data_IF_497000389398
#
_entry.id   IF_497000389398
#
_cell.length_a   1.000
_cell.length_b   1.000
_cell.length_c   1.000
_cell.angle_alpha   90.00
_cell.angle_beta   90.00
_cell.angle_gamma   90.00
#
_symmetry.space_group_name_H-M   'P 1'
#
loop_
_entity.id
_entity.type
_entity.pdbx_description
1 polymer ?
#
# COMPACT_ATOMS: atom_id res chain seq x y z
N UNK A 1 32.73 -26.16 36.07
CA UNK A 1 32.51 -26.35 34.73
C UNK A 1 30.96 -26.13 34.05
N UNK A 2 29.99 -27.05 34.82
CA UNK A 2 28.60 -26.63 33.95
C UNK A 2 27.79 -25.87 34.00
N UNK A 3 27.62 -25.16 35.56
CA UNK A 3 27.06 -24.85 35.82
C UNK A 3 27.34 -23.04 35.20
N UNK A 4 28.53 -22.53 34.81
CA UNK A 4 29.35 -21.79 34.30
C UNK A 4 28.66 -21.51 33.04
N UNK A 5 29.04 -22.62 32.53
CA UNK A 5 28.27 -22.58 31.14
C UNK A 5 26.73 -22.62 30.40
N UNK A 6 26.40 -23.33 31.53
CA UNK A 6 24.02 -22.84 31.47
C UNK A 6 24.35 -21.53 32.05
N UNK A 7 24.67 -21.08 32.80
CA UNK A 7 24.35 -19.45 33.42
C UNK A 7 24.88 -18.43 31.99
N UNK A 8 25.62 -18.97 30.92
CA UNK A 8 26.48 -17.80 30.07
C UNK A 8 25.57 -18.03 28.68
N UNK A 9 24.99 -19.66 28.90
CA UNK A 9 23.85 -19.83 27.55
C UNK A 9 22.94 -19.03 27.93
N UNK A 10 22.15 -18.77 29.10
CA UNK A 10 20.97 -18.26 29.21
C UNK A 10 20.83 -17.02 29.77
N UNK A 11 21.80 -16.44 30.01
CA UNK A 11 22.33 -15.32 29.40
C UNK A 11 22.16 -14.41 28.18
N UNK A 12 22.35 -15.54 27.19
CA UNK A 12 22.85 -15.26 25.49
C UNK A 12 21.42 -15.34 25.16
N UNK A 13 20.53 -16.49 25.63
CA UNK A 13 18.87 -16.57 25.38
C UNK A 13 18.27 -15.35 25.77
N UNK A 14 18.63 -14.33 26.99
CA UNK A 14 17.88 -13.59 27.23
C UNK A 14 18.13 -12.37 26.83
N UNK A 15 19.36 -11.88 26.28
CA UNK A 15 19.94 -10.86 25.21
C UNK A 15 19.44 -11.05 24.40
N UNK A 16 19.32 -12.22 23.36
CA UNK A 16 19.07 -12.44 21.69
C UNK A 16 17.49 -12.78 21.88
N UNK A 17 16.77 -13.42 23.03
CA UNK A 17 15.57 -13.71 23.04
C UNK A 17 14.12 -12.66 22.62
N UNK A 18 14.38 -11.68 22.01
CA UNK A 18 13.63 -10.87 21.63
C UNK A 18 14.00 -10.07 20.69
N UNK A 19 14.67 -10.05 19.17
CA UNK A 19 14.49 -9.56 18.05
C UNK A 19 13.59 -10.08 17.18
N UNK A 20 12.18 -10.02 17.70
CA UNK A 20 11.22 -10.08 16.45
C UNK A 20 10.85 -8.44 16.77
N UNK A 21 11.63 -7.45 16.12
CA UNK A 21 11.46 -6.44 15.77
C UNK A 21 10.64 -6.01 14.84
N UNK A 22 9.31 -5.89 15.08
CA UNK A 22 7.70 -5.21 14.32
C UNK A 22 8.43 -5.52 12.77
N UNK A 23 7.96 -6.99 12.25
CA UNK A 23 7.83 -7.15 10.48
C UNK A 23 7.11 -6.53 10.38
N UNK A 24 6.68 -5.26 8.88
CA UNK A 24 6.01 -5.07 8.25
C UNK A 24 4.26 -5.91 8.56
N UNK A 25 3.06 -5.37 8.39
CA UNK A 25 1.96 -6.06 8.41
C UNK A 25 2.19 -6.74 6.96
N UNK A 26 2.32 -5.98 6.22
CA UNK A 26 1.86 -6.26 4.79
C UNK A 26 3.47 -7.08 3.75
N UNK A 27 4.11 -7.66 4.41
CA UNK A 27 5.11 -8.62 4.22
C UNK A 27 4.30 -10.06 3.80
N UNK A 28 3.46 -10.17 4.08
CA UNK A 28 2.38 -11.23 4.09
C UNK A 28 2.14 -11.35 2.61
N UNK A 29 1.41 -10.38 1.98
CA UNK A 29 1.41 -10.32 0.79
C UNK A 29 2.50 -10.40 -0.49
N UNK A 30 3.34 -9.53 -0.54
CA UNK A 30 4.71 -9.97 -1.03
C UNK A 30 6.19 -9.37 -0.26
N UNK A 31 7.28 -10.30 -0.40
CA UNK A 31 8.12 -9.96 0.71
C UNK A 31 9.02 -8.75 0.17
N UNK A 32 8.31 -7.55 -0.91
CA UNK A 32 9.00 -6.55 -0.89
C UNK A 32 7.73 -5.59 -1.15
N UNK A 33 7.22 -5.44 -0.24
CA UNK A 33 5.95 -4.36 -0.02
C UNK A 33 6.27 -2.99 -0.23
N UNK A 34 6.04 -2.06 -1.33
CA UNK A 34 6.13 -0.92 -1.34
C UNK A 34 5.95 0.07 0.09
N UNK A 35 5.12 0.24 1.12
CA UNK A 35 4.59 0.18 2.39
C UNK A 35 5.56 -0.08 3.38
N UNK A 36 6.23 -1.22 3.27
CA UNK A 36 7.26 -1.37 3.65
C UNK A 36 8.64 -0.68 3.86
N UNK A 37 8.88 -0.44 2.56
CA UNK A 37 10.17 0.50 2.14
C UNK A 37 10.33 1.63 2.85
N UNK A 38 11.54 2.25 3.78
CA UNK A 38 11.70 3.09 3.41
C UNK A 38 11.80 4.43 2.89
N UNK A 39 11.47 6.04 3.05
CA UNK A 39 11.38 6.97 1.77
C UNK A 39 12.91 6.38 1.56
N UNK A 40 12.79 6.93 0.01
CA UNK A 40 14.58 7.21 -0.40
C UNK A 40 15.01 8.28 0.17
N UNK A 41 16.12 7.73 0.41
CA UNK A 41 16.83 8.99 1.49
C UNK A 41 17.52 10.05 -0.09
N UNK A 42 17.40 9.71 -1.02
CA UNK A 42 17.85 10.87 -2.12
C UNK A 42 17.28 11.77 -2.88
N UNK A 43 15.46 11.59 -1.96
CA UNK A 43 14.49 12.56 -2.57
C UNK A 43 14.73 13.29 -1.31
N UNK A 44 14.34 14.69 -1.56
CA UNK A 44 13.73 16.07 -0.85
C UNK A 44 12.48 15.70 -1.18
N UNK A 45 11.74 15.40 -0.11
CA UNK A 45 9.92 15.56 -0.78
C UNK A 45 9.60 16.79 -0.29
N UNK A 46 9.23 17.93 -1.65
CA UNK A 46 8.94 19.17 -1.28
C UNK A 46 7.37 19.03 -0.85
N UNK A 47 6.21 18.62 -1.16
CA UNK A 47 4.93 18.45 -0.82
C UNK A 47 3.72 17.07 -0.62
N UNK A 48 3.50 16.56 0.36
CA UNK A 48 3.23 15.38 0.32
C UNK A 48 1.67 15.08 0.01
N UNK A 49 1.02 14.24 -0.46
CA UNK A 49 -0.22 14.24 -0.71
C UNK A 49 -0.81 15.30 -1.72
N UNK A 50 -2.38 14.79 -1.73
CA UNK A 50 -3.01 15.30 -2.59
C UNK A 50 -4.37 16.31 -2.27
N UNK A 51 -4.56 17.41 -2.04
CA UNK A 51 -5.47 18.20 -1.93
C UNK A 51 -6.73 17.97 -2.13
N UNK A 52 -7.44 18.33 -0.83
CA UNK A 52 -8.96 18.08 -1.04
C UNK A 52 -9.70 18.26 -2.22
N UNK A 53 -9.69 19.26 -2.84
CA UNK A 53 -10.04 19.65 -3.81
C UNK A 53 -9.17 19.05 -4.89
N UNK A 54 -8.78 18.76 -5.15
CA UNK A 54 -7.89 17.64 -6.44
C UNK A 54 -8.21 16.19 -6.28
N UNK A 55 -8.40 15.56 -4.90
CA UNK A 55 -8.46 14.68 -4.96
C UNK A 55 -10.25 14.51 -5.45
N UNK A 56 -11.01 15.56 -5.37
CA UNK A 56 -12.74 15.67 -5.53
C UNK A 56 -12.45 15.17 -7.49
N UNK A 57 -11.52 16.27 -7.63
CA UNK A 57 -11.41 16.89 -9.36
C UNK A 57 -10.48 15.18 -10.00
N UNK A 58 -9.90 14.25 -9.50
CA UNK A 58 -9.24 13.33 -9.68
C UNK A 58 -10.51 12.17 -9.36
N UNK A 59 -11.27 11.83 -8.53
CA UNK A 59 -12.38 11.02 -8.26
C UNK A 59 -13.58 11.24 -9.38
N UNK A 60 -13.51 12.79 -9.47
CA UNK A 60 -14.86 13.08 -10.40
C UNK A 60 -14.57 12.34 -11.92
N UNK A 61 -13.08 12.92 -12.49
CA UNK A 61 -12.68 12.61 -13.59
C UNK A 61 -12.98 10.65 -13.75
N UNK A 62 -12.28 10.05 -12.94
CA UNK A 62 -12.22 8.45 -13.09
C UNK A 62 -13.87 8.10 -12.89
N UNK A 63 -14.91 8.95 -12.09
CA UNK A 63 -16.19 8.25 -12.04
C UNK A 63 -16.99 8.53 -13.51
N UNK A 64 -16.61 9.73 -13.92
CA UNK A 64 -17.12 10.17 -15.21
C UNK A 64 -16.99 9.52 -16.68
N UNK A 65 -15.46 9.35 -16.46
CA UNK A 65 -15.15 7.93 -17.31
C UNK A 65 -15.76 7.09 -17.19
N UNK A 66 -15.43 6.33 -16.31
CA UNK A 66 -16.33 4.87 -15.57
C UNK A 66 -17.46 4.84 -16.27
N UNK A 67 -17.88 6.10 -15.89
CA UNK A 67 -19.37 6.23 -16.48
C UNK A 67 -20.19 5.97 -18.71
N UNK A 68 -19.09 6.90 -18.57
CA UNK A 68 -19.38 6.80 -20.16
C UNK A 68 -18.72 4.88 -20.62
N UNK A 69 -17.98 4.58 -20.20
CA UNK A 69 -17.66 3.33 -20.74
C UNK A 69 -18.13 2.46 -20.29
N UNK A 70 -19.04 2.59 -18.94
CA UNK A 70 -20.25 1.37 -18.73
C UNK A 70 -21.91 1.73 -19.30
N UNK A 71 -21.90 3.11 -20.02
CA UNK A 71 -22.98 3.41 -20.75
C UNK A 71 -22.76 2.72 -22.16
N UNK A 72 -21.90 1.83 -22.72
CA UNK A 72 -21.21 2.10 -24.06
C UNK A 72 -21.33 3.13 -24.79
N UNK A 73 -20.73 4.47 -24.15
CA UNK A 73 -20.41 5.75 -25.30
C UNK A 73 -18.94 5.84 -25.47
N UNK A 74 -18.09 5.07 -24.94
CA UNK A 74 -16.96 4.98 -25.14
C UNK A 74 -16.47 4.44 -26.71
N UNK A 75 -16.25 5.74 -27.58
CA UNK A 75 -15.82 5.50 -29.28
C UNK A 75 -14.42 4.90 -29.54
N UNK A 76 -13.72 5.49 -28.32
CA UNK A 76 -12.35 5.17 -29.24
C UNK A 76 -12.11 3.44 -29.09
N UNK A 77 -10.64 3.03 -29.35
CA UNK A 77 -10.26 1.86 -29.29
C UNK A 77 -11.09 1.00 -30.14
N UNK A 78 -12.32 1.28 -30.75
CA UNK A 78 -13.03 0.46 -31.58
C UNK A 78 -14.49 -0.02 -31.14
N UNK A 79 -14.74 0.82 -29.90
CA UNK A 79 -15.79 0.94 -28.93
C UNK A 79 -16.13 -0.16 -27.86
N UNK A 80 -16.01 0.35 -26.91
CA UNK A 80 -16.16 -0.50 -25.73
C UNK A 80 -17.08 -1.06 -25.17
N UNK A 81 -18.04 -2.58 -25.28
CA UNK A 81 -19.31 -2.40 -24.63
C UNK A 81 -19.47 -2.04 -23.56
N UNK A 82 -21.43 -1.69 -23.40
CA UNK A 82 -21.57 -1.51 -21.91
C UNK A 82 -21.20 -2.53 -21.29
N UNK A 83 -21.07 -1.72 -19.87
CA UNK A 83 -20.61 -3.08 -18.64
C UNK A 83 -22.24 -3.29 -18.32
N UNK A 84 -22.10 -4.12 -17.46
CA UNK A 84 -23.28 -5.40 -16.58
C UNK A 84 -23.28 -4.26 -15.41
N UNK A 85 -22.74 -4.33 -15.04
CA UNK A 85 -22.89 -2.95 -13.16
C UNK A 85 -21.96 -2.24 -13.00
N UNK A 86 -22.32 -1.13 -12.89
CA UNK A 86 -21.45 0.27 -12.76
C UNK A 86 -21.44 0.66 -10.84
N UNK A 87 -20.73 0.82 -10.60
CA UNK A 87 -20.89 1.84 -9.03
C UNK A 87 -20.08 2.75 -9.29
N UNK A 88 -21.01 4.06 -8.96
CA UNK A 88 -19.80 5.42 -8.56
C UNK A 88 -18.94 5.56 -6.73
N UNK A 89 -18.32 6.17 -6.83
CA UNK A 89 -17.06 6.23 -5.67
C UNK A 89 -17.37 7.47 -5.08
N UNK A 90 -17.82 7.54 -4.07
CA UNK A 90 -18.49 8.93 -3.10
C UNK A 90 -16.57 9.03 -2.16
N UNK A 91 -16.16 10.37 -2.04
CA UNK A 91 -15.16 10.87 -0.80
C UNK A 91 -15.93 10.24 0.28
N UNK A 92 -15.12 9.58 1.05
CA UNK A 92 -15.43 9.38 2.23
C UNK A 92 -14.47 10.34 3.09
#
# INVERSE_FOLDING_TARGET
MAARVIAIISAIVLAFGFIECGRCPYEKFTPNHSFCKPPNPSCNILQRGVGAGDRMKILKLHNDYRAKVAAGQETEAGGLPPASKYVRNGMG
#
